data_IF_581722165317
#
_entry.id   IF_581722165317
#
_cell.length_a   1.000
_cell.length_b   1.000
_cell.length_c   1.000
_cell.angle_alpha   90.00
_cell.angle_beta   90.00
_cell.angle_gamma   90.00
#
_symmetry.space_group_name_H-M   'P 1'
#
loop_
_entity.id
_entity.type
_entity.pdbx_description
1 polymer ?
#
# COMPACT_ATOMS: atom_id res chain seq x y z
N UNK A 1 -12.35 -42.84 -24.83
CA UNK A 1 -11.28 -42.39 -23.83
C UNK A 1 -10.18 -41.33 -23.61
N UNK A 2 -10.43 -40.78 -24.40
CA UNK A 2 -9.41 -39.21 -24.73
C UNK A 2 -10.25 -38.38 -24.30
N UNK A 3 -11.24 -37.91 -23.77
CA UNK A 3 -12.62 -36.64 -23.90
C UNK A 3 -12.30 -36.54 -22.18
N UNK A 4 -11.89 -37.47 -21.72
CA UNK A 4 -12.04 -37.34 -19.80
C UNK A 4 -10.69 -36.27 -19.34
N UNK A 5 -9.19 -36.49 -20.42
CA UNK A 5 -8.44 -35.83 -19.66
C UNK A 5 -8.24 -34.49 -20.26
N UNK A 6 -8.96 -33.69 -21.11
CA UNK A 6 -9.39 -32.49 -21.54
C UNK A 6 -9.69 -31.61 -20.30
N UNK A 7 -10.69 -32.24 -19.73
CA UNK A 7 -11.96 -31.72 -18.80
C UNK A 7 -11.02 -31.41 -17.87
N UNK A 8 -10.21 -32.29 -17.08
CA UNK A 8 -9.61 -32.36 -15.91
C UNK A 8 -7.98 -31.70 -16.05
N UNK A 9 -7.52 -31.38 -17.30
CA UNK A 9 -6.81 -30.27 -17.64
C UNK A 9 -7.71 -29.10 -17.39
N UNK A 10 -8.33 -28.73 -17.89
CA UNK A 10 -9.10 -27.44 -17.96
C UNK A 10 -9.40 -26.63 -16.41
N UNK A 11 -9.83 -28.00 -16.10
CA UNK A 11 -9.98 -27.73 -14.11
C UNK A 11 -8.84 -27.23 -13.73
N UNK A 12 -8.02 -28.03 -14.20
CA UNK A 12 -6.85 -27.63 -13.44
C UNK A 12 -6.39 -26.40 -13.52
N UNK A 13 -6.46 -25.72 -14.86
CA UNK A 13 -6.07 -24.19 -15.38
C UNK A 13 -6.74 -23.67 -14.80
N UNK A 14 -8.08 -23.46 -13.69
CA UNK A 14 -9.00 -22.94 -13.26
C UNK A 14 -8.35 -22.53 -11.96
N UNK A 15 -7.67 -23.38 -11.02
CA UNK A 15 -7.28 -22.45 -9.94
C UNK A 15 -5.93 -22.19 -10.03
N UNK A 16 -5.88 -20.87 -10.67
CA UNK A 16 -4.86 -19.83 -9.98
C UNK A 16 -5.18 -20.01 -9.07
N UNK A 17 -4.46 -19.95 -7.71
CA UNK A 17 -4.68 -19.78 -6.18
C UNK A 17 -5.05 -18.26 -6.39
N UNK A 18 -5.78 -17.50 -6.05
CA UNK A 18 -6.07 -16.20 -5.96
C UNK A 18 -5.04 -16.24 -4.80
N UNK A 19 -4.53 -14.78 -4.79
CA UNK A 19 -3.74 -14.49 -3.24
C UNK A 19 -4.72 -13.82 -2.42
N UNK A 20 -4.92 -14.56 -1.01
CA UNK A 20 -5.33 -13.99 0.07
C UNK A 20 -5.10 -12.65 0.57
N UNK A 21 -3.79 -12.23 -0.22
CA UNK A 21 -2.95 -11.09 0.64
C UNK A 21 -3.07 -9.64 -0.70
N UNK A 22 -3.49 -8.62 -0.62
CA UNK A 22 -3.36 -7.53 -1.02
C UNK A 22 -2.47 -6.32 -0.81
N UNK A 23 -1.33 -6.10 -1.28
CA UNK A 23 -0.33 -4.88 -1.35
C UNK A 23 -0.88 -3.60 -1.86
N UNK A 24 -2.11 -3.13 -1.10
CA UNK A 24 -1.94 -1.65 -1.90
C UNK A 24 -1.61 -0.65 -1.06
N UNK A 25 -0.91 -0.14 -2.42
CA UNK A 25 0.52 1.50 -1.87
C UNK A 25 -0.21 2.36 -2.35
N UNK A 26 0.29 3.83 -2.01
CA UNK A 26 0.65 4.99 -2.39
C UNK A 26 2.17 5.61 -2.85
N UNK A 27 2.73 5.22 -3.67
CA UNK A 27 3.86 5.59 -3.93
C UNK A 27 4.27 6.83 -5.04
N UNK A 28 4.96 7.88 -5.36
CA UNK A 28 5.76 8.64 -5.96
C UNK A 28 6.88 8.13 -6.46
N UNK A 29 6.96 8.36 -7.84
CA UNK A 29 8.71 8.75 -8.13
C UNK A 29 9.18 10.06 -8.93
N UNK A 30 10.30 10.28 -8.86
CA UNK A 30 10.41 11.67 -9.10
C UNK A 30 10.87 12.46 -7.89
N UNK A 31 11.08 13.51 -7.78
CA UNK A 31 12.08 14.09 -6.38
C UNK A 31 11.48 14.37 -5.38
N UNK A 32 12.34 13.56 -5.14
CA UNK A 32 12.00 13.27 -3.42
C UNK A 32 12.80 13.73 -2.22
N UNK A 33 12.07 14.28 -1.27
CA UNK A 33 12.94 14.67 -0.12
C UNK A 33 14.08 13.80 0.49
N UNK A 34 15.19 14.21 0.95
CA UNK A 34 16.76 13.70 1.12
C UNK A 34 17.16 12.21 0.21
N UNK A 35 16.51 12.12 -0.85
CA UNK A 35 16.62 11.17 -1.76
C UNK A 35 16.90 11.17 -3.08
N UNK A 36 16.11 12.61 -3.04
CA UNK A 36 16.73 12.95 -4.94
C UNK A 36 15.66 13.25 -5.88
N UNK A 37 16.20 12.45 -6.77
CA UNK A 37 15.21 12.27 -7.85
C UNK A 37 15.29 10.96 -8.19
N UNK A 38 14.14 9.89 -7.96
CA UNK A 38 14.29 8.74 -8.03
C UNK A 38 13.39 7.79 -9.18
N UNK A 39 13.22 6.70 -9.90
CA UNK A 39 12.92 5.85 -10.98
C UNK A 39 11.44 5.42 -10.05
N UNK A 40 11.76 4.91 -9.19
CA UNK A 40 10.70 4.37 -8.02
C UNK A 40 10.55 4.96 -6.79
N UNK A 41 9.46 4.96 -6.20
CA UNK A 41 9.19 5.63 -5.27
C UNK A 41 9.80 4.80 -3.79
N UNK A 42 10.08 5.89 -2.57
CA UNK A 42 10.18 4.83 -1.49
C UNK A 42 8.97 3.41 -0.80
N UNK A 43 8.20 3.98 -1.20
CA UNK A 43 6.84 3.39 -0.04
C UNK A 43 7.11 1.97 -1.18
N UNK A 44 6.75 1.98 -2.69
CA UNK A 44 7.01 0.97 -3.73
C UNK A 44 7.64 0.06 -3.39
N UNK A 45 9.20 0.01 -3.10
CA UNK A 45 10.03 -0.41 -2.74
C UNK A 45 9.52 -1.24 -1.45
N UNK A 46 9.17 -1.16 -0.14
CA UNK A 46 8.57 -2.03 0.28
C UNK A 46 7.56 -2.43 -0.19
N UNK A 47 6.63 -1.89 -0.26
CA UNK A 47 5.43 -2.51 -1.39
C UNK A 47 5.89 -4.03 -2.14
N UNK A 48 7.08 -4.00 -2.83
CA UNK A 48 7.40 -4.68 -3.73
C UNK A 48 7.84 -6.14 -3.09
N UNK A 49 9.12 -5.66 -1.87
CA UNK A 49 9.78 -6.43 -0.78
C UNK A 49 8.68 -7.09 -0.23
N UNK A 50 7.45 -6.68 0.53
CA UNK A 50 6.00 -7.35 0.65
C UNK A 50 5.65 -8.40 -0.30
N UNK A 51 5.12 -7.59 -1.00
CA UNK A 51 4.36 -8.44 -2.18
C UNK A 51 5.04 -10.11 -2.26
N UNK A 52 5.84 -9.38 -2.84
CA UNK A 52 7.41 -10.54 -3.41
C UNK A 52 7.46 -12.10 -2.51
N UNK A 53 7.30 -11.33 -1.12
CA UNK A 53 7.91 -12.45 0.17
C UNK A 53 6.22 -13.32 0.41
N UNK A 54 5.26 -12.67 0.42
CA UNK A 54 3.71 -13.21 0.53
C UNK A 54 3.03 -13.77 -0.52
N UNK A 55 3.89 -13.61 -2.17
CA UNK A 55 3.20 -13.87 -3.29
C UNK A 55 1.84 -13.32 -2.96
N UNK A 56 1.48 -11.59 -3.03
CA UNK A 56 0.18 -11.09 -3.01
C UNK A 56 -0.23 -10.40 -3.96
N UNK A 57 -0.91 -9.50 -4.59
CA UNK A 57 -1.51 -9.25 -5.54
C UNK A 57 -0.76 -7.38 -5.21
N UNK A 58 -0.42 -6.90 -5.78
CA UNK A 58 -0.44 -5.44 -5.69
C UNK A 58 -1.48 -4.30 -6.41
N UNK A 59 -1.45 -3.51 -5.50
CA UNK A 59 -2.43 -1.82 -6.05
C UNK A 59 -1.77 -1.02 -5.63
N UNK A 60 -1.25 -0.49 -6.87
CA UNK A 60 -0.85 1.19 -6.58
C UNK A 60 -1.97 2.20 -6.69
N UNK A 61 -2.16 2.85 -5.49
CA UNK A 61 -3.17 4.18 -5.36
C UNK A 61 -2.90 4.77 -5.64
N UNK A 62 -3.31 5.23 -7.01
CA UNK A 62 -2.94 6.33 -7.73
C UNK A 62 -4.84 7.67 -8.05
N UNK A 63 -4.52 8.53 -7.36
CA UNK A 63 -5.48 9.89 -7.55
C UNK A 63 -5.32 10.07 -9.16
N UNK A 64 -6.39 11.10 -9.19
CA UNK A 64 -6.51 11.84 -10.70
C UNK A 64 -5.82 13.33 -10.64
N UNK A 65 -5.28 13.60 -9.57
CA UNK A 65 -5.09 15.12 -9.00
C UNK A 65 -3.44 15.34 -9.35
N UNK A 66 -3.03 14.52 -10.01
CA UNK A 66 -1.60 14.69 -10.67
C UNK A 66 -0.54 15.75 -9.94
N UNK A 67 0.09 14.68 -9.62
CA UNK A 67 1.20 15.99 -8.54
C UNK A 67 2.47 16.22 -9.81
N UNK A 68 2.76 17.49 -8.89
CA UNK A 68 3.58 18.18 -9.82
C UNK A 68 5.06 17.57 -9.78
N UNK A 69 6.07 17.27 -10.89
CA UNK A 69 7.35 16.86 -10.77
C UNK A 69 8.41 17.32 -9.50
N UNK A 70 8.24 18.70 -9.45
CA UNK A 70 8.93 19.02 -8.55
C UNK A 70 8.86 19.21 -6.82
N UNK A 71 9.36 18.83 -6.16
CA UNK A 71 9.18 18.47 -4.65
C UNK A 71 8.38 19.53 -3.68
N UNK A 72 8.70 20.86 -4.01
CA UNK A 72 8.44 21.90 -3.29
C UNK A 72 6.88 22.33 -3.47
N UNK A 73 6.46 21.99 -5.36
CA UNK A 73 5.33 22.04 -5.83
C UNK A 73 4.61 20.97 -5.32
N UNK A 74 4.75 19.87 -5.34
CA UNK A 74 4.16 18.64 -4.86
C UNK A 74 3.60 18.98 -3.40
N UNK A 75 4.41 19.06 -2.41
CA UNK A 75 3.93 19.28 -0.99
C UNK A 75 3.12 20.52 -0.83
N UNK A 76 3.19 21.47 -1.76
CA UNK A 76 1.94 22.44 -1.36
C UNK A 76 0.76 22.26 -2.03
N UNK A 77 0.42 21.52 -2.76
CA UNK A 77 -0.84 20.65 -3.82
C UNK A 77 -1.25 19.95 -2.37
N UNK A 78 -0.31 18.87 -2.44
CA UNK A 78 -0.64 18.14 -0.98
C UNK A 78 -1.26 18.38 0.48
N UNK A 79 -0.75 19.78 0.91
CA UNK A 79 -1.06 20.54 1.93
C UNK A 79 -2.47 21.22 1.97
N UNK A 80 -2.94 21.71 1.04
CA UNK A 80 -3.77 22.55 0.28
C UNK A 80 -5.06 21.01 -0.10
N UNK A 81 -4.76 19.67 -0.35
CA UNK A 81 -5.58 18.80 -0.49
C UNK A 81 -5.71 18.40 0.82
N UNK A 82 -4.92 18.25 1.58
CA UNK A 82 -4.98 17.63 3.08
C UNK A 82 -6.18 18.69 4.01
N UNK A 83 -5.82 19.93 3.75
CA UNK A 83 -6.39 21.35 4.37
C UNK A 83 -7.97 21.38 3.97
N UNK A 84 -8.40 21.04 2.80
CA UNK A 84 -10.10 20.42 2.33
C UNK A 84 -10.19 18.95 2.36
N UNK A 85 -9.74 18.32 3.01
CA UNK A 85 -9.95 17.17 2.91
C UNK A 85 -10.67 16.44 1.51
N UNK A 86 -9.66 16.77 0.22
CA UNK A 86 -9.92 16.60 -0.67
C UNK A 86 -9.90 14.95 -0.79
N UNK A 87 -10.58 14.62 -1.69
CA UNK A 87 -10.48 12.84 -2.16
C UNK A 87 -10.52 13.04 -3.59
N UNK A 88 -8.97 12.92 -3.92
CA UNK A 88 -8.79 12.42 -5.39
C UNK A 88 -9.75 11.18 -5.74
N UNK A 89 -10.27 11.25 -7.14
CA UNK A 89 -10.59 9.87 -7.70
C UNK A 89 -9.84 9.09 -8.07
N UNK A 90 -10.28 7.43 -7.64
CA UNK A 90 -8.98 6.69 -8.20
C UNK A 90 -8.81 6.65 -9.49
N UNK A 91 -8.21 6.48 -10.47
CA UNK A 91 -7.72 6.23 -11.74
C UNK A 91 -8.10 4.73 -12.16
N UNK A 92 -8.10 4.13 -11.13
CA UNK A 92 -8.29 2.42 -11.04
C UNK A 92 -8.87 1.40 -10.04
N UNK A 93 -9.19 0.36 -10.26
CA UNK A 93 -10.10 -0.15 -8.82
C UNK A 93 -9.37 -1.27 -8.71
N UNK A 94 -9.71 -1.75 -7.72
CA UNK A 94 -9.06 -3.34 -7.15
C UNK A 94 -10.72 -4.09 -7.16
N UNK A 95 -9.77 -4.77 -9.04
CA UNK A 95 -10.78 -6.01 -9.42
C UNK A 95 -11.45 -7.10 -7.76
N UNK A 96 -12.34 -7.11 -7.75
CA UNK A 96 -12.86 -8.40 -6.61
C UNK A 96 -12.09 -8.15 -5.32
N UNK A 97 -12.39 -6.84 -4.98
CA UNK A 97 -11.83 -6.57 -3.35
C UNK A 97 -11.96 -7.60 -1.66
N UNK A 98 -13.52 -8.04 -1.99
CA UNK A 98 -13.96 -9.19 -1.41
C UNK A 98 -12.99 -10.35 -0.85
N UNK A 99 -12.06 -10.95 -2.10
CA UNK A 99 -11.41 -11.85 -1.99
C UNK A 99 -10.51 -12.00 -1.62
N UNK A 100 -9.83 -11.02 -0.68
CA UNK A 100 -8.72 -10.39 0.14
C UNK A 100 -9.12 -10.64 1.68
N UNK A 101 -8.25 -11.59 2.56
CA UNK A 101 -8.35 -11.72 3.68
C UNK A 101 -7.71 -10.52 4.78
N UNK A 102 -6.92 -10.50 3.68
CA UNK A 102 -5.52 -9.37 4.48
C UNK A 102 -5.39 -8.53 3.66
N UNK A 103 -5.11 -6.80 3.69
CA UNK A 103 -4.69 -5.89 3.19
C UNK A 103 -3.49 -5.41 3.81
N UNK A 104 -2.01 -5.20 3.22
CA UNK A 104 -1.00 -4.52 3.64
C UNK A 104 -1.05 -3.27 3.30
N UNK A 105 -1.25 -1.69 3.82
CA UNK A 105 -1.75 -0.51 3.38
C UNK A 105 -0.53 0.21 3.33
N UNK A 106 0.39 0.87 2.28
CA UNK A 106 1.35 1.32 2.53
C UNK A 106 1.15 2.73 1.73
N UNK A 107 1.92 3.93 2.69
CA UNK A 107 2.05 5.28 2.15
C UNK A 107 3.33 6.22 2.59
N UNK A 108 3.69 7.13 1.97
CA UNK A 108 4.73 8.12 2.78
C UNK A 108 3.85 8.92 3.73
N UNK A 109 4.57 9.15 4.30
CA UNK A 109 3.84 10.67 5.55
C UNK A 109 4.08 12.03 5.05
N UNK A 110 2.86 12.15 4.62
CA UNK A 110 3.10 13.87 3.89
C UNK A 110 1.98 14.76 5.04
N UNK A 111 2.77 15.66 5.94
CA UNK A 111 2.51 16.57 6.73
C UNK A 111 1.53 15.92 8.20
N UNK A 112 1.65 14.88 7.99
CA UNK A 112 1.70 13.95 9.51
C UNK A 112 0.27 12.83 9.15
N UNK A 113 0.43 12.92 8.02
CA UNK A 113 -1.08 12.25 7.18
C UNK A 113 -0.67 10.92 5.98
N UNK A 114 -1.17 9.95 6.08
CA UNK A 114 -1.28 9.14 4.60
C UNK A 114 -2.02 10.39 3.17
N UNK A 115 -1.22 10.13 2.31
CA UNK A 115 -2.00 11.09 0.90
C UNK A 115 -3.41 11.07 0.46
N UNK A 116 -3.88 12.43 0.48
CA UNK A 116 -5.44 11.86 0.29
C UNK A 116 -6.05 10.77 -0.96
N UNK A 117 -5.41 10.07 -2.00
CA UNK A 117 -5.79 9.14 -2.48
C UNK A 117 -6.32 7.94 -1.83
N UNK A 118 -5.46 7.34 -0.47
CA UNK A 118 -5.29 6.59 0.24
C UNK A 118 -6.16 6.79 0.93
N UNK A 119 -7.30 7.71 1.39
CA UNK A 119 -8.50 8.15 2.16
C UNK A 119 -9.50 7.86 1.16
N UNK A 120 -9.28 8.19 0.30
CA UNK A 120 -10.32 7.50 -1.02
C UNK A 120 -10.07 6.11 -1.18
N UNK A 121 -9.18 5.53 -1.13
CA UNK A 121 -9.24 3.88 -1.43
C UNK A 121 -9.81 3.67 0.19
N UNK A 122 -9.27 3.84 1.14
CA UNK A 122 -10.15 3.40 2.43
C UNK A 122 -11.75 3.54 2.45
N UNK A 123 -12.45 4.43 1.83
CA UNK A 123 -13.80 4.97 1.55
C UNK A 123 -14.73 4.35 0.51
N UNK A 124 -13.53 3.52 -0.26
CA UNK A 124 -14.39 3.32 -1.94
C UNK A 124 -14.41 1.44 -2.02
N UNK A 125 -14.18 0.84 -0.55
CA UNK A 125 -13.80 -0.77 -0.24
C UNK A 125 -14.47 -1.08 1.49
N UNK A 126 -15.26 -2.49 1.58
CA UNK A 126 -15.79 -2.94 2.77
C UNK A 126 -14.18 -3.64 3.15
N UNK A 127 -14.07 -2.59 4.34
CA UNK A 127 -12.79 -3.52 5.14
C UNK A 127 -13.50 -4.59 6.45
N UNK A 128 -14.82 -4.80 6.61
CA UNK A 128 -15.31 -5.39 7.56
C UNK A 128 -15.21 -6.83 7.79
N UNK A 129 -14.08 -7.28 8.86
CA UNK A 129 -13.40 -8.50 9.20
C UNK A 129 -12.02 -9.22 8.55
N UNK A 130 -11.50 -7.60 7.62
CA UNK A 130 -10.01 -7.92 6.73
C UNK A 130 -9.13 -7.51 8.21
N UNK A 131 -7.99 -8.24 7.86
CA UNK A 131 -6.93 -8.10 8.94
C UNK A 131 -6.00 -6.94 7.83
N UNK A 132 -5.57 -5.89 8.75
CA UNK A 132 -5.25 -4.43 8.26
C UNK A 132 -3.74 -4.41 8.77
N UNK A 133 -2.66 -4.22 7.86
CA UNK A 133 -1.24 -4.35 8.34
C UNK A 133 -0.95 -3.04 7.76
N UNK A 134 0.12 -2.43 8.43
CA UNK A 134 0.63 -0.67 8.22
C UNK A 134 1.66 -1.10 7.76
N UNK A 135 2.01 -0.05 6.57
CA UNK A 135 3.47 0.31 6.39
C UNK A 135 3.58 1.86 6.07
N UNK A 136 4.40 2.19 6.30
CA UNK A 136 4.94 3.61 6.36
C UNK A 136 6.24 4.06 5.85
N UNK A 137 6.74 5.24 4.85
CA UNK A 137 8.12 5.62 4.38
C UNK A 137 8.00 7.06 5.54
N UNK A 138 9.06 7.48 5.71
CA UNK A 138 8.92 8.90 6.19
C UNK A 138 10.59 9.68 5.86
N UNK A 139 10.49 10.65 6.19
CA UNK A 139 11.72 11.73 6.24
C UNK A 139 12.01 12.53 7.65
N UNK A 140 11.91 11.35 8.55
CA UNK A 140 12.19 12.29 10.29
C UNK A 140 10.64 11.79 10.98
N UNK A 141 9.61 11.72 10.25
CA UNK A 141 8.46 12.08 11.59
C UNK A 141 8.15 11.13 12.14
N UNK A 142 8.82 9.53 11.85
CA UNK A 142 8.38 7.95 12.01
C UNK A 142 6.80 8.02 11.38
N UNK A 143 6.02 7.40 12.21
CA UNK A 143 4.66 7.06 11.60
C UNK A 143 3.60 8.25 11.85
N UNK A 144 3.99 9.26 12.56
CA UNK A 144 3.22 10.21 13.37
C UNK A 144 2.05 9.93 13.50
N UNK A 145 1.28 8.82 13.93
CA UNK A 145 0.45 9.04 14.48
C UNK A 145 -0.74 8.07 13.81
N UNK A 146 -0.50 8.36 11.96
CA UNK A 146 -1.02 7.59 11.22
C UNK A 146 -1.75 6.26 11.60
N UNK A 147 -1.33 5.50 12.27
CA UNK A 147 -1.70 3.68 12.32
C UNK A 147 -2.66 3.83 13.54
N UNK A 148 -2.62 4.69 14.19
CA UNK A 148 -3.97 4.70 15.44
C UNK A 148 -5.08 5.78 14.34
N UNK A 149 -4.59 6.83 13.95
CA UNK A 149 -5.92 7.62 12.42
C UNK A 149 -6.42 6.84 12.06
N UNK A 150 -5.88 5.46 10.99
CA UNK A 150 -6.03 4.74 9.79
C UNK A 150 -7.28 3.67 11.45
N UNK A 151 -6.80 2.98 12.21
CA UNK A 151 -7.83 2.31 12.80
C UNK A 151 -8.64 2.61 13.08
N UNK A 152 -9.03 4.48 14.00
CA UNK A 152 -10.14 4.77 13.56
C UNK A 152 -10.62 4.93 12.51
N UNK A 153 -10.12 5.12 11.44
CA UNK A 153 -11.32 5.42 10.07
C UNK A 153 -12.00 3.74 9.96
N UNK A 154 -11.01 2.84 10.38
CA UNK A 154 -11.82 1.26 9.70
C UNK A 154 -12.56 0.43 11.24
N UNK A 155 -13.33 0.87 11.77
CA UNK A 155 -13.59 0.31 12.94
C UNK A 155 -14.27 -0.83 13.05
N UNK A 156 -14.87 -1.76 11.68
CA UNK A 156 -15.08 -3.02 11.44
C UNK A 156 -14.02 -3.99 11.24
N UNK A 157 -12.93 -3.44 10.52
CA UNK A 157 -11.94 -4.45 10.65
C UNK A 157 -10.94 -4.21 11.69
N UNK A 158 -9.97 -5.59 11.47
CA UNK A 158 -9.09 -5.27 12.42
C UNK A 158 -7.43 -4.81 12.13
N UNK A 159 -7.77 -3.67 12.19
CA UNK A 159 -6.10 -2.92 12.29
C UNK A 159 -5.20 -3.25 12.92
N UNK A 160 -4.08 -3.75 12.94
CA UNK A 160 -3.09 -3.48 13.31
C UNK A 160 -2.31 -2.52 13.85
N UNK A 161 -1.49 -1.81 14.43
CA UNK A 161 -0.86 -0.80 14.66
C UNK A 161 0.67 -0.77 14.97
N UNK A 162 0.72 -2.17 14.96
CA UNK A 162 2.27 -2.70 14.79
C UNK A 162 2.45 -3.01 13.94
N UNK A 163 3.04 -1.78 13.18
CA UNK A 163 3.77 -1.27 11.49
C UNK A 163 4.63 -1.54 11.48
N UNK A 164 5.25 -1.84 9.87
CA UNK A 164 7.01 -1.01 9.47
C UNK A 164 6.79 0.42 9.05
N UNK A 165 7.89 0.96 9.58
CA UNK A 165 7.90 2.08 9.52
C UNK A 165 9.55 2.59 9.58
N UNK A 166 9.91 2.91 8.06
CA UNK A 166 10.93 3.04 7.63
C UNK A 166 11.42 4.36 6.91
N UNK A 167 12.78 4.76 7.07
CA UNK A 167 13.08 6.06 6.42
C UNK A 167 13.10 5.98 4.91
N UNK A 168 12.91 6.89 4.25
CA UNK A 168 12.99 6.62 2.48
C UNK A 168 14.41 6.42 2.38
N UNK A 169 15.46 6.80 2.84
CA UNK A 169 16.65 6.53 2.34
C UNK A 169 17.21 5.26 2.75
N UNK A 170 16.52 4.44 3.65
CA UNK A 170 16.70 3.27 4.54
C UNK A 170 16.26 2.11 3.56
N UNK A 171 14.85 3.17 3.11
CA UNK A 171 13.90 1.90 2.12
C UNK A 171 14.72 1.07 0.85
N UNK A 172 15.96 1.97 0.09
CA UNK A 172 16.22 1.88 -0.76
C UNK A 172 17.80 1.09 -0.28
N UNK A 173 18.22 0.40 0.48
CA UNK A 173 19.46 -0.24 1.30
C UNK A 173 19.16 -1.74 1.14
N UNK A 174 20.05 -2.27 0.75
CA UNK A 174 19.60 -4.09 1.34
C UNK A 174 18.91 -4.56 2.42
N UNK A 175 19.08 -3.97 3.18
CA UNK A 175 18.76 -4.19 4.55
C UNK A 175 17.19 -3.87 4.84
N UNK A 176 16.56 -3.16 4.16
CA UNK A 176 14.98 -2.95 3.74
C UNK A 176 14.47 -4.23 3.47
N UNK A 177 15.07 -5.09 2.63
CA UNK A 177 14.05 -6.27 2.10
C UNK A 177 14.01 -7.08 3.29
N UNK A 178 15.32 -7.42 4.14
CA UNK A 178 14.89 -8.35 5.69
C UNK A 178 14.27 -7.75 6.49
N UNK A 179 14.43 -6.13 6.76
CA UNK A 179 13.42 -5.93 8.31
C UNK A 179 12.37 -6.20 7.38
N UNK A 180 11.56 -5.73 6.11
CA UNK A 180 10.06 -6.11 5.57
C UNK A 180 9.91 -7.73 5.58
N UNK A 181 10.62 -8.58 5.41
CA UNK A 181 10.64 -9.95 5.33
C UNK A 181 10.41 -10.69 7.31
N UNK A 182 11.63 -10.20 8.04
CA UNK A 182 11.13 -10.17 9.63
C UNK A 182 9.93 -9.58 9.94
N UNK A 183 9.91 -8.61 9.95
CA UNK A 183 8.17 -7.79 9.99
C UNK A 183 7.01 -8.77 10.14
N UNK A 184 6.85 -9.06 8.55
CA UNK A 184 5.98 -10.09 8.31
C UNK A 184 6.29 -11.47 9.34
N UNK A 185 7.25 -11.93 9.07
CA UNK A 185 6.86 -13.08 10.50
C UNK A 185 6.60 -13.11 11.40
N UNK A 186 6.97 -11.91 11.82
CA UNK A 186 6.19 -11.47 13.34
C UNK A 186 4.95 -11.64 13.67
N UNK A 187 3.88 -11.03 12.43
CA UNK A 187 2.86 -11.43 11.97
C UNK A 187 1.79 -12.13 11.73
N UNK A 188 2.05 -13.53 12.27
CA UNK A 188 1.74 -15.05 12.16
C UNK A 188 0.93 -14.74 10.96
N UNK A 189 0.83 -14.46 9.50
CA UNK A 189 -0.39 -13.70 9.18
C UNK A 189 -0.08 -15.03 7.44
#
# INVERSE_FOLDING_TARGET
MLIFNTFNQYLKYKYIKMSKYLVAYFSLAGDNYNVGVVKVGNTQLLAEHISNYLKADQFHIVGDNNYPPKYGDRIKQANKEKSQNFRPKLISQVNNFAQYETIFLGYPIWYSRPPMAVYTFLESYDFSGKNVYLFCTHEGSGQAGTFSHIKGLLPKAKVSTDGLVMQGAHARTPAAKQEAENWIKRLNC
#
